data_IF_134183023799
#
_entry.id   IF_134183023799
#
_cell.length_a   1.000
_cell.length_b   1.000
_cell.length_c   1.000
_cell.angle_alpha   90.00
_cell.angle_beta   90.00
_cell.angle_gamma   90.00
#
_symmetry.space_group_name_H-M   'P 1'
#
loop_
_entity.id
_entity.type
_entity.pdbx_description
1 polymer ?
#
# COMPACT_ATOMS: atom_id res chain seq x y z
N UNK A 1 28.03 -11.48 -36.22
CA UNK A 1 27.55 -11.19 -34.54
C UNK A 1 26.17 -10.33 -34.58
N UNK A 2 25.12 -11.05 -33.95
CA UNK A 2 23.51 -10.43 -33.87
C UNK A 2 23.35 -9.92 -32.36
N UNK A 3 24.03 -8.84 -32.28
CA UNK A 3 23.80 -7.77 -31.19
C UNK A 3 22.22 -7.91 -30.99
N UNK A 4 21.80 -8.62 -30.01
CA UNK A 4 20.78 -8.42 -29.01
C UNK A 4 20.20 -6.98 -28.80
N UNK A 5 19.40 -6.10 -28.88
CA UNK A 5 18.90 -4.95 -28.47
C UNK A 5 18.06 -5.26 -27.10
N UNK A 6 18.28 -4.45 -26.19
CA UNK A 6 17.71 -4.80 -24.43
C UNK A 6 16.27 -3.97 -25.44
N UNK A 7 15.13 -4.63 -25.42
CA UNK A 7 14.40 -3.66 -25.32
C UNK A 7 13.66 -3.26 -23.63
N UNK A 8 13.62 -2.30 -23.20
CA UNK A 8 13.84 -1.66 -21.74
C UNK A 8 12.25 -1.16 -21.92
N UNK A 9 11.28 -2.20 -21.43
CA UNK A 9 9.74 -1.74 -21.61
C UNK A 9 9.91 -1.01 -19.89
N UNK A 10 9.99 0.24 -19.86
CA UNK A 10 8.95 1.18 -18.86
C UNK A 10 7.75 0.87 -18.19
N UNK A 11 7.37 -0.12 -17.45
CA UNK A 11 5.90 -0.42 -17.02
C UNK A 11 5.98 0.67 -15.89
N UNK A 12 5.21 1.35 -15.24
CA UNK A 12 4.88 1.59 -13.90
C UNK A 12 3.71 0.64 -13.44
N UNK A 13 4.30 0.52 -11.97
CA UNK A 13 3.06 -0.14 -11.50
C UNK A 13 2.24 0.57 -11.04
N UNK A 14 0.93 0.52 -10.96
CA UNK A 14 -0.40 1.16 -10.76
C UNK A 14 -0.94 -0.09 -9.77
N UNK A 15 -1.15 0.24 -8.39
CA UNK A 15 -2.24 -0.17 -8.05
C UNK A 15 -3.47 1.27 -7.95
N UNK A 16 -4.76 1.08 -8.27
CA UNK A 16 -5.81 1.16 -8.49
C UNK A 16 -7.03 0.56 -7.62
N UNK A 17 -7.50 1.35 -6.55
CA UNK A 17 -8.68 0.76 -6.27
C UNK A 17 -9.57 0.29 -7.53
N UNK A 18 -10.21 -1.25 -7.35
CA UNK A 18 -11.05 -1.57 -8.07
C UNK A 18 -12.39 -1.71 -7.30
N UNK A 19 -12.58 -1.86 -6.26
CA UNK A 19 -13.76 -2.31 -5.39
C UNK A 19 -13.75 -2.82 -4.38
N UNK A 20 -15.26 -2.64 -3.86
CA UNK A 20 -14.77 -3.40 -2.15
C UNK A 20 -15.12 -4.57 -2.20
N UNK A 21 -14.52 -5.54 -1.51
CA UNK A 21 -14.30 -7.04 -1.53
C UNK A 21 -13.21 -7.65 -0.74
N UNK A 22 -11.89 -7.18 -1.39
CA UNK A 22 -10.44 -7.99 -1.21
C UNK A 22 -9.83 -6.94 -1.05
N UNK A 23 -9.70 -5.79 -0.71
CA UNK A 23 -8.72 -4.65 -0.53
C UNK A 23 -7.59 -4.70 -0.56
N UNK A 24 -7.30 -5.41 0.72
CA UNK A 24 -5.81 -5.86 1.20
C UNK A 24 -5.14 -7.00 0.60
N UNK A 25 -5.99 -7.90 -0.42
CA UNK A 25 -5.41 -8.61 -1.17
C UNK A 25 -5.09 -7.87 -2.40
N UNK A 26 -5.72 -6.91 -2.83
CA UNK A 26 -5.56 -6.57 -4.12
C UNK A 26 -4.22 -5.62 -3.87
N UNK A 27 -4.03 -4.81 -2.78
CA UNK A 27 -2.92 -4.45 -2.39
C UNK A 27 -1.37 -4.72 -2.52
N UNK A 28 -1.49 -6.05 -1.35
CA UNK A 28 -0.90 -7.06 -1.71
C UNK A 28 -0.39 -7.58 -2.95
N UNK A 29 -0.95 -8.24 -3.44
CA UNK A 29 -0.97 -8.80 -4.96
C UNK A 29 0.11 -7.66 -5.92
N UNK A 30 -0.37 -6.43 -5.85
CA UNK A 30 0.53 -5.46 -6.55
C UNK A 30 2.23 -5.12 -5.64
N UNK A 31 1.70 -4.79 -4.71
CA UNK A 31 3.05 -4.18 -3.72
C UNK A 31 3.75 -5.38 -3.12
N UNK A 32 3.60 -6.42 -2.50
CA UNK A 32 4.41 -7.97 -2.12
C UNK A 32 3.62 -9.12 -1.81
N UNK A 33 3.33 -9.78 -3.34
CA UNK A 33 2.79 -11.24 -3.49
C UNK A 33 3.21 -11.61 -2.29
N UNK A 34 2.63 -13.04 -1.86
CA UNK A 34 2.09 -13.44 -0.99
C UNK A 34 2.55 -12.80 0.66
N UNK A 35 2.93 -11.75 0.67
CA UNK A 35 3.32 -11.03 1.69
C UNK A 35 1.71 -9.82 2.18
N UNK A 36 2.40 -9.20 3.42
CA UNK A 36 1.42 -8.00 3.41
C UNK A 36 2.12 -6.82 3.91
N UNK A 37 1.53 -6.39 2.75
CA UNK A 37 2.12 -4.88 3.13
C UNK A 37 1.36 -3.69 4.10
N UNK A 38 -0.10 -3.93 4.49
CA UNK A 38 -0.68 -2.83 5.42
C UNK A 38 -0.48 -3.49 6.21
N UNK A 39 -0.19 -1.88 7.23
CA UNK A 39 0.48 -1.99 8.97
C UNK A 39 -0.69 -1.23 9.16
N UNK A 40 -1.97 -1.93 9.60
CA UNK A 40 -2.67 -1.27 10.54
C UNK A 40 -2.62 -1.91 11.99
N UNK A 41 -1.92 -1.29 12.82
CA UNK A 41 -1.48 -1.63 14.67
C UNK A 41 -2.62 -1.59 15.37
N UNK A 42 -3.55 -2.57 15.13
CA UNK A 42 -4.76 -2.37 15.70
C UNK A 42 -4.27 -3.61 17.12
N UNK A 43 -4.88 -3.20 18.05
CA UNK A 43 -4.76 -4.21 19.09
C UNK A 43 -5.91 -3.51 20.19
N UNK A 44 -6.54 -2.90 20.63
CA UNK A 44 -7.19 -1.88 21.40
C UNK A 44 -9.16 -2.80 20.82
N UNK A 45 -9.30 -1.90 19.43
CA UNK A 45 -10.76 -2.13 19.32
C UNK A 45 -10.53 -3.32 17.65
N UNK A 46 -10.22 -4.50 18.19
CA UNK A 46 -10.24 -5.89 17.38
C UNK A 46 -11.73 -5.69 16.52
N UNK A 47 -12.89 -5.23 17.06
CA UNK A 47 -13.81 -5.50 16.34
C UNK A 47 -14.27 -4.62 15.23
N UNK A 48 -13.73 -2.95 15.07
CA UNK A 48 -13.33 -2.68 13.72
C UNK A 48 -13.20 -3.28 12.79
N UNK A 49 -12.18 -4.33 12.97
CA UNK A 49 -11.79 -4.60 11.57
C UNK A 49 -10.58 -4.23 10.51
N UNK A 50 -10.75 -4.49 9.61
CA UNK A 50 -9.76 -3.63 8.38
C UNK A 50 -9.68 -2.05 8.59
N UNK A 51 -8.62 -1.58 8.66
CA UNK A 51 -8.45 0.05 8.61
C UNK A 51 -8.47 0.51 6.98
N UNK A 52 -8.35 -0.50 5.90
CA UNK A 52 -8.40 0.37 4.59
C UNK A 52 -9.52 -0.44 3.39
N UNK A 53 -10.39 0.55 3.24
CA UNK A 53 -11.24 -0.03 2.38
C UNK A 53 -11.84 0.79 1.08
N UNK A 54 -12.26 0.10 0.36
CA UNK A 54 -12.84 0.86 -1.25
C UNK A 54 -13.64 1.15 -1.06
N UNK A 55 -13.86 2.58 -1.40
CA UNK A 55 -15.15 3.44 -1.92
C UNK A 55 -15.06 4.36 -2.67
N UNK A 56 -16.67 4.21 -3.50
CA UNK A 56 -16.73 5.10 -4.33
C UNK A 56 -16.39 6.73 -4.02
N UNK A 57 -15.89 7.33 -4.63
CA UNK A 57 -15.39 8.81 -4.52
C UNK A 57 -16.43 9.46 -5.84
N UNK A 58 -17.56 10.35 -5.40
CA UNK A 58 -18.19 11.09 -6.21
C UNK A 58 -17.64 11.81 -6.99
N UNK A 59 -16.80 12.81 -6.16
CA UNK A 59 -16.25 13.93 -6.91
C UNK A 59 -15.12 13.64 -7.83
N UNK A 60 -14.37 12.08 -7.44
CA UNK A 60 -13.26 11.81 -8.31
C UNK A 60 -13.83 10.77 -9.36
N UNK A 61 -14.82 10.49 -9.20
CA UNK A 61 -15.81 9.64 -10.06
C UNK A 61 -15.05 8.13 -10.43
N UNK A 62 -14.48 7.96 -9.27
CA UNK A 62 -13.79 6.15 -9.21
C UNK A 62 -13.78 5.33 -7.66
N UNK A 63 -13.95 4.40 -7.32
CA UNK A 63 -13.05 4.11 -6.24
C UNK A 63 -11.75 4.37 -5.32
N UNK A 64 -11.35 4.64 -4.78
CA UNK A 64 -10.45 5.61 -3.59
C UNK A 64 -10.16 4.18 -2.23
N UNK A 65 -8.82 4.41 -2.10
CA UNK A 65 -8.36 3.71 -0.48
C UNK A 65 -8.97 4.67 0.28
N UNK A 66 -9.77 4.10 1.17
CA UNK A 66 -9.98 5.36 2.45
C UNK A 66 -9.80 4.40 3.73
N UNK A 67 -8.98 5.56 4.12
CA UNK A 67 -8.12 5.08 5.72
C UNK A 67 -8.84 5.26 6.94
N UNK A 68 -9.13 4.39 7.77
CA UNK A 68 -9.46 4.90 8.99
C UNK A 68 -8.80 4.82 10.27
N UNK A 69 -8.27 5.88 11.05
CA UNK A 69 -7.38 5.88 12.05
C UNK A 69 -8.32 6.58 13.12
N UNK A 70 -7.81 6.12 14.26
CA UNK A 70 -8.82 6.09 15.92
C UNK A 70 -7.82 7.17 16.69
N UNK A 71 -8.92 8.22 16.99
CA UNK A 71 -8.18 8.80 18.02
C UNK A 71 -8.08 8.48 19.05
N UNK A 72 -8.50 8.20 19.93
CA UNK A 72 -7.90 7.38 21.02
C UNK A 72 -8.71 5.53 20.73
N UNK A 73 -7.29 5.06 21.77
CA UNK A 73 -6.09 6.04 22.45
C UNK A 73 -5.16 6.24 21.09
N UNK A 74 -4.55 7.23 21.25
CA UNK A 74 -3.38 7.58 20.77
C UNK A 74 -2.14 6.92 20.30
N UNK A 75 -1.97 6.10 19.53
CA UNK A 75 -1.02 4.36 19.91
C UNK A 75 -0.32 3.68 18.56
N UNK A 76 0.96 3.68 18.75
CA UNK A 76 1.52 2.60 17.10
C UNK A 76 1.75 0.89 17.90
N UNK A 77 0.95 0.29 17.50
CA UNK A 77 0.69 -1.20 17.78
C UNK A 77 0.88 -1.36 19.40
N UNK A 78 0.29 -0.46 20.17
CA UNK A 78 0.36 -0.57 21.75
C UNK A 78 1.90 -0.60 22.60
N UNK A 79 2.55 -0.34 21.45
CA UNK A 79 4.60 -0.11 21.88
C UNK A 79 4.59 1.28 22.18
N UNK A 80 3.82 2.17 21.05
CA UNK A 80 3.86 3.44 21.42
C UNK A 80 3.05 4.29 21.40
N UNK A 81 3.31 5.22 22.49
CA UNK A 81 1.97 6.48 22.88
C UNK A 81 2.22 7.48 22.27
N UNK A 82 2.54 8.07 21.17
CA UNK A 82 3.07 9.39 20.63
C UNK A 82 2.51 9.21 19.27
N UNK A 83 1.74 8.32 18.58
CA UNK A 83 1.30 8.55 17.12
C UNK A 83 0.75 7.67 16.95
N UNK A 84 -0.43 7.63 15.51
CA UNK A 84 -0.94 5.87 14.88
C UNK A 84 -0.94 6.32 14.06
N UNK A 85 -0.62 4.68 13.15
CA UNK A 85 0.16 4.72 11.64
C UNK A 85 -1.09 3.84 11.10
N UNK A 86 -1.60 4.24 10.19
CA UNK A 86 -2.29 3.39 8.92
C UNK A 86 -1.76 3.40 7.59
N UNK A 87 -1.24 2.47 7.14
CA UNK A 87 0.19 2.61 6.05
C UNK A 87 -0.23 0.87 4.97
N UNK A 88 -0.22 1.98 3.79
CA UNK A 88 0.31 1.03 2.45
C UNK A 88 1.75 1.36 2.32
N UNK A 89 2.94 0.05 2.23
CA UNK A 89 4.40 0.43 2.12
C UNK A 89 5.10 -0.75 1.14
N UNK A 90 6.27 0.06 0.59
CA UNK A 90 7.37 -1.02 -0.05
C UNK A 90 7.77 -1.32 0.93
N UNK A 91 8.60 -2.60 0.97
CA UNK A 91 10.06 -3.27 1.93
C UNK A 91 10.49 -4.05 1.57
N UNK A 92 11.16 -4.73 2.42
CA UNK A 92 11.93 -6.26 1.63
C UNK A 92 11.51 -7.01 0.94
N UNK A 93 10.44 -7.74 1.16
CA UNK A 93 9.84 -8.72 0.34
C UNK A 93 9.06 -8.54 -0.97
N UNK A 94 9.06 -6.25 -1.54
CA UNK A 94 8.36 -5.84 -2.32
C UNK A 94 9.19 -6.66 -3.71
N UNK A 95 8.91 -6.66 -4.93
CA UNK A 95 9.54 -6.05 -6.19
C UNK A 95 10.81 -5.23 -6.02
N UNK A 96 11.69 -5.87 -6.83
CA UNK A 96 12.61 -5.04 -6.84
C UNK A 96 12.95 -3.66 -7.30
N UNK A 97 11.66 -3.56 -8.72
CA UNK A 97 11.36 -2.30 -9.13
C UNK A 97 10.17 -1.71 -8.20
N UNK A 98 10.10 -1.89 -7.41
CA UNK A 98 9.59 -1.06 -6.24
C UNK A 98 10.02 -0.48 -4.88
N UNK A 99 11.27 -1.07 -4.90
CA UNK A 99 12.37 -0.11 -3.97
C UNK A 99 12.97 1.23 -4.20
N UNK A 100 12.89 1.64 -3.97
CA UNK A 100 14.24 2.57 -3.80
C UNK A 100 15.38 2.27 -3.73
N UNK A 101 16.50 2.38 -4.52
CA UNK A 101 17.85 2.30 -4.52
C UNK A 101 18.60 3.35 -3.58
N UNK A 102 19.85 3.69 -2.79
CA UNK A 102 20.78 4.79 -2.63
C UNK A 102 20.89 6.05 -4.43
N UNK A 103 21.07 6.63 -4.22
CA UNK A 103 21.62 7.71 -5.79
C UNK A 103 20.68 7.50 -6.67
N UNK A 104 19.18 6.28 -6.82
CA UNK A 104 18.45 6.38 -7.44
C UNK A 104 17.54 7.71 -7.41
N UNK A 105 16.68 7.99 -8.60
CA UNK A 105 15.64 9.28 -8.66
C UNK A 105 14.31 8.63 -8.94
N UNK A 106 13.81 8.47 -8.07
CA UNK A 106 11.80 7.82 -8.55
C UNK A 106 11.19 9.03 -8.66
N UNK A 107 10.39 9.26 -9.84
CA UNK A 107 9.26 9.95 -9.93
C UNK A 107 7.73 9.75 -9.83
N UNK A 108 6.83 10.26 -8.84
CA UNK A 108 6.08 9.88 -8.62
C UNK A 108 5.24 10.93 -9.87
N UNK A 109 4.09 10.19 -10.18
CA UNK A 109 3.14 11.14 -11.70
C UNK A 109 1.81 11.20 -11.16
#
# INVERSE_FOLDING_TARGET
MLSAIPVFVRSQVLLNADGPGDTYELINSVLAPNNNVVENPECIHPEFGRHIAEVWDIDLNRYVFEFYSHVTPDNDRCINFDRQRVEIKTYDQSPANLKGVSGETIRYK
#
